data_IF_953794493436
#
_entry.id   IF_953794493436
#
_cell.length_a   1.000
_cell.length_b   1.000
_cell.length_c   1.000
_cell.angle_alpha   90.00
_cell.angle_beta   90.00
_cell.angle_gamma   90.00
#
_symmetry.space_group_name_H-M   'P 1'
#
loop_
_entity.id
_entity.type
_entity.pdbx_description
1 polymer ?
#
# COMPACT_ATOMS: atom_id res chain seq x y z
N UNK A 1 11.56 6.31 -10.75
CA UNK A 1 12.05 6.99 -9.55
C UNK A 1 11.76 6.37 -8.31
N UNK A 2 12.87 5.78 -7.48
CA UNK A 2 11.94 4.83 -6.38
C UNK A 2 12.24 6.05 -5.35
N UNK A 3 11.17 6.27 -4.70
CA UNK A 3 10.99 7.36 -3.40
C UNK A 3 11.67 6.45 -2.26
N UNK A 4 12.58 6.51 -1.79
CA UNK A 4 13.32 5.68 -0.52
C UNK A 4 12.82 6.16 0.50
N UNK A 5 12.03 4.55 1.79
CA UNK A 5 11.46 4.80 2.40
C UNK A 5 12.41 4.61 3.90
N UNK A 6 12.43 5.57 4.84
CA UNK A 6 13.62 5.75 5.61
C UNK A 6 12.18 5.65 7.32
N UNK A 7 12.57 4.67 7.65
CA UNK A 7 11.66 4.22 9.29
C UNK A 7 12.81 4.65 10.10
N UNK A 8 12.60 5.30 11.37
CA UNK A 8 13.61 5.88 12.29
C UNK A 8 14.72 5.74 12.90
N UNK A 9 15.84 5.69 12.42
CA UNK A 9 17.03 4.96 13.01
C UNK A 9 17.54 5.55 14.13
N UNK A 10 17.90 4.82 15.03
CA UNK A 10 18.95 5.09 16.55
C UNK A 10 19.91 4.68 16.47
N UNK A 11 20.92 5.73 16.78
CA UNK A 11 22.36 5.87 16.18
C UNK A 11 23.08 4.90 16.29
N UNK A 12 22.47 3.35 16.48
CA UNK A 12 23.94 2.18 16.58
C UNK A 12 23.37 1.43 15.27
N UNK A 13 23.03 1.30 14.37
CA UNK A 13 22.13 0.20 13.61
C UNK A 13 23.22 0.59 12.03
N UNK A 14 24.34 1.10 12.30
CA UNK A 14 25.24 1.88 11.41
C UNK A 14 26.11 0.20 10.91
N UNK A 15 25.97 -0.77 11.16
CA UNK A 15 27.00 -2.08 10.78
C UNK A 15 26.08 -2.44 9.57
N UNK A 16 26.66 -2.39 8.42
CA UNK A 16 26.17 -2.59 6.89
C UNK A 16 24.67 -3.02 7.05
N UNK A 17 24.25 -2.11 6.45
CA UNK A 17 22.98 -2.16 5.87
C UNK A 17 22.83 -2.77 4.78
N UNK A 18 23.36 -4.34 4.49
CA UNK A 18 23.33 -4.77 2.98
C UNK A 18 21.81 -5.03 2.49
N UNK A 19 21.57 -4.30 1.26
CA UNK A 19 20.35 -4.61 0.75
C UNK A 19 20.41 -6.24 -0.21
N UNK A 20 19.57 -6.50 0.24
CA UNK A 20 19.36 -8.19 0.18
C UNK A 20 18.10 -7.75 -1.48
N UNK A 21 18.04 -8.27 -2.53
CA UNK A 21 17.89 -8.23 -3.24
C UNK A 21 16.33 -9.54 -3.28
N UNK A 22 15.20 -9.41 -3.07
CA UNK A 22 14.01 -10.12 -2.85
C UNK A 22 13.26 -9.87 -4.65
N UNK A 23 12.94 -11.07 -4.87
CA UNK A 23 11.69 -11.27 -6.33
C UNK A 23 10.57 -11.73 -5.92
N UNK A 24 9.65 -11.09 -5.26
CA UNK A 24 7.87 -12.09 -4.95
C UNK A 24 7.27 -11.74 -6.45
N UNK A 25 6.80 -13.17 -6.99
CA UNK A 25 5.91 -12.87 -7.93
C UNK A 25 3.96 -13.30 -7.14
N UNK A 26 3.48 -11.72 -7.36
CA UNK A 26 2.30 -11.83 -7.18
C UNK A 26 1.60 -12.65 -7.69
N UNK A 27 0.48 -13.22 -7.28
CA UNK A 27 -0.46 -14.36 -8.12
C UNK A 27 -1.13 -13.60 -9.09
N UNK A 28 -1.26 -14.43 -10.61
CA UNK A 28 -1.69 -13.35 -11.37
C UNK A 28 -3.31 -13.41 -11.48
N UNK A 29 -3.81 -14.17 -11.23
CA UNK A 29 -5.35 -14.17 -10.95
C UNK A 29 -6.27 -13.23 -10.06
N UNK A 30 -5.77 -12.06 -9.45
CA UNK A 30 -6.16 -11.01 -8.93
C UNK A 30 -6.23 -10.02 -8.63
N UNK A 31 -4.88 -10.01 -9.95
CA UNK A 31 -4.78 -8.17 -9.89
C UNK A 31 -4.91 -7.74 -11.19
N UNK A 32 -6.09 -7.34 -11.61
CA UNK A 32 -6.58 -6.58 -12.72
C UNK A 32 -6.05 -5.65 -13.01
N UNK A 33 -5.03 -5.11 -12.42
CA UNK A 33 -4.42 -3.48 -12.06
C UNK A 33 -2.68 -3.29 -12.40
N UNK A 34 -2.36 -3.24 -13.90
CA UNK A 34 -1.37 -2.64 -14.37
C UNK A 34 -0.64 -1.86 -14.14
N UNK A 35 -1.38 -0.65 -12.83
CA UNK A 35 -1.06 0.15 -11.95
C UNK A 35 -0.39 0.35 -10.79
N UNK A 36 -0.85 -1.00 -9.90
CA UNK A 36 -0.16 -0.92 -8.41
C UNK A 36 1.21 -0.21 -8.35
N UNK A 37 1.44 0.48 -7.24
CA UNK A 37 2.54 0.78 -6.74
C UNK A 37 2.72 0.48 -5.19
N UNK A 38 3.73 0.11 -4.57
CA UNK A 38 4.19 -0.36 -3.30
C UNK A 38 3.61 1.43 -2.18
N UNK A 39 3.36 1.40 -1.45
CA UNK A 39 2.45 1.96 -0.35
C UNK A 39 3.39 1.67 0.86
N UNK A 40 3.92 0.79 1.47
CA UNK A 40 4.82 0.34 2.31
C UNK A 40 4.25 -1.32 2.86
N UNK A 41 4.90 -1.21 3.88
CA UNK A 41 4.89 -2.23 5.07
C UNK A 41 4.10 -2.35 6.39
N UNK A 42 2.91 -3.15 6.38
CA UNK A 42 2.63 -3.45 8.02
C UNK A 42 3.66 -3.91 9.02
N UNK A 43 3.37 -3.45 9.97
CA UNK A 43 3.95 -4.68 11.39
C UNK A 43 3.89 -6.03 11.09
N UNK A 44 3.61 -6.38 10.54
CA UNK A 44 3.34 -7.65 10.49
C UNK A 44 3.80 -8.01 8.93
N UNK A 45 4.73 -7.09 8.76
CA UNK A 45 5.63 -8.22 7.47
C UNK A 45 4.62 -8.07 6.15
N UNK A 46 3.26 -7.48 5.78
CA UNK A 46 2.69 -7.31 4.63
C UNK A 46 3.18 -6.40 3.83
N UNK A 47 3.39 -6.38 2.57
CA UNK A 47 3.33 -5.02 1.74
C UNK A 47 2.32 -4.71 0.78
N UNK A 48 2.10 -3.68 1.62
CA UNK A 48 0.85 -2.93 0.90
C UNK A 48 0.64 -2.22 -0.91
N UNK A 49 0.00 -2.86 -1.23
CA UNK A 49 -0.28 -2.07 -3.26
C UNK A 49 -1.49 -0.99 -2.87
N UNK A 50 -1.20 -0.33 -3.77
CA UNK A 50 -2.52 0.52 -3.99
C UNK A 50 -1.96 1.07 -5.96
N UNK A 51 -3.56 1.12 -6.46
CA UNK A 51 -3.73 2.34 -7.46
C UNK A 51 -3.12 3.61 -7.53
N UNK A 52 -2.33 3.72 -8.41
CA UNK A 52 -1.63 5.31 -8.39
C UNK A 52 -3.28 6.76 -8.47
N UNK A 53 -4.15 6.01 -9.79
CA UNK A 53 -5.03 6.94 -10.15
C UNK A 53 -6.79 6.05 -9.44
N UNK A 54 -7.36 6.56 -9.01
CA UNK A 54 -8.88 6.20 -8.85
C UNK A 54 -9.49 5.50 -9.76
N UNK A 55 -10.47 4.61 -9.35
CA UNK A 55 -10.69 3.65 -10.33
C UNK A 55 -12.04 3.33 -10.02
N UNK A 56 -13.23 2.46 -10.69
CA UNK A 56 -14.39 1.86 -10.34
C UNK A 56 -14.13 0.59 -10.10
N UNK A 57 -14.47 -0.56 -9.63
CA UNK A 57 -13.89 -0.38 -8.64
C UNK A 57 -12.49 -0.42 -8.07
N UNK A 58 -12.48 0.58 -6.97
CA UNK A 58 -10.96 0.78 -6.42
C UNK A 58 -10.29 -0.23 -5.73
N UNK A 59 -9.62 -0.59 -5.35
CA UNK A 59 -8.70 -1.88 -4.32
C UNK A 59 -7.52 -1.24 -3.64
N UNK A 60 -6.66 -1.66 -2.63
CA UNK A 60 -6.12 -1.63 -2.28
C UNK A 60 -6.17 -3.12 -1.71
N UNK A 61 -4.51 -3.85 -1.78
CA UNK A 61 -4.11 -5.34 -2.06
C UNK A 61 -2.81 -5.17 -0.82
N UNK A 62 -3.18 -6.39 0.23
CA UNK A 62 -2.08 -6.66 1.03
C UNK A 62 -1.51 -8.12 0.77
N UNK A 63 0.04 -8.28 0.38
CA UNK A 63 0.43 -9.29 -0.19
C UNK A 63 1.48 -9.66 1.09
N UNK A 64 1.29 -10.87 1.26
CA UNK A 64 2.00 -11.77 2.08
C UNK A 64 3.35 -12.31 1.73
N UNK A 65 4.47 -12.01 2.01
CA UNK A 65 5.71 -12.81 0.79
C UNK A 65 6.11 -14.14 1.65
N UNK A 66 5.16 -14.36 3.20
CA UNK A 66 5.84 -15.57 3.03
C UNK A 66 5.03 -16.60 3.53
N UNK A 67 3.63 -16.18 2.97
CA UNK A 67 2.34 -17.06 2.67
C UNK A 67 2.62 -17.06 1.07
N UNK A 68 2.73 -16.06 0.56
CA UNK A 68 2.41 -15.77 -1.14
C UNK A 68 1.06 -15.52 -1.15
N UNK A 69 0.25 -14.98 -0.10
CA UNK A 69 -1.54 -14.80 0.04
C UNK A 69 -0.96 -13.19 -0.78
N UNK A 70 -2.30 -12.73 -1.30
CA UNK A 70 -2.82 -12.02 -1.64
C UNK A 70 -3.97 -11.20 -1.66
N UNK A 71 -4.46 -10.53 -0.74
CA UNK A 71 -5.85 -9.94 -0.60
C UNK A 71 -5.88 -8.71 -0.65
N UNK A 72 -7.17 -8.59 -1.57
CA UNK A 72 -7.51 -7.24 -1.96
C UNK A 72 -9.01 -7.25 -1.21
N UNK A 73 -8.84 -5.65 -1.23
CA UNK A 73 -9.74 -4.63 -0.29
C UNK A 73 -10.49 -3.73 -1.07
N UNK A 74 -11.40 -3.98 -1.88
CA UNK A 74 -12.70 -3.27 -1.93
C UNK A 74 -12.65 -1.91 -1.43
N UNK A 75 -12.28 -0.55 -1.69
CA UNK A 75 -12.73 0.98 -1.35
C UNK A 75 -13.85 1.15 -1.71
N UNK A 76 -14.59 1.68 -0.91
CA UNK A 76 -15.96 2.17 -1.32
C UNK A 76 -15.90 3.62 -1.00
N UNK A 77 -16.13 4.16 -1.79
CA UNK A 77 -16.37 5.94 -2.13
C UNK A 77 -17.04 6.24 -0.90
N UNK A 78 -16.91 7.64 -0.24
CA UNK A 78 -17.62 8.33 0.51
C UNK A 78 -18.89 8.85 -0.59
N UNK A 79 -20.59 8.23 0.21
CA UNK A 79 -21.63 9.08 -0.80
C UNK A 79 -22.20 7.60 -1.20
N UNK A 80 -23.83 6.95 -1.47
CA UNK A 80 -24.20 6.54 -1.94
C UNK A 80 -23.73 5.90 -3.53
N UNK A 81 -22.87 7.23 -4.39
CA UNK A 81 -22.57 7.05 -5.74
C UNK A 81 -21.22 7.07 -5.83
N UNK A 82 -20.37 6.41 -4.31
CA UNK A 82 -19.16 6.18 -4.56
C UNK A 82 -18.29 7.23 -5.69
N UNK A 83 -18.85 8.87 -5.70
CA UNK A 83 -18.13 9.74 -7.08
C UNK A 83 -16.54 9.93 -6.90
N UNK A 84 -16.36 10.00 -5.65
CA UNK A 84 -14.94 10.31 -5.31
C UNK A 84 -13.91 9.21 -6.47
N UNK A 85 -14.81 8.09 -6.98
CA UNK A 85 -13.83 7.57 -8.02
C UNK A 85 -14.23 7.16 -9.30
N UNK A 86 -15.50 8.64 -9.90
CA UNK A 86 -16.16 8.49 -10.99
C UNK A 86 -14.92 9.47 -11.82
N UNK A 87 -14.34 10.36 -11.33
CA UNK A 87 -12.98 10.98 -11.89
C UNK A 87 -11.72 10.35 -11.79
N UNK A 88 -11.05 10.30 -12.77
CA UNK A 88 -9.33 10.15 -12.92
C UNK A 88 -8.57 10.61 -12.20
N UNK A 89 -8.19 10.41 -10.59
CA UNK A 89 -7.91 11.35 -9.59
C UNK A 89 -6.30 10.78 -8.97
N UNK A 90 -5.38 11.70 -8.83
CA UNK A 90 -4.91 10.82 -8.26
C UNK A 90 -4.74 10.65 -6.59
N UNK A 91 -4.22 9.33 -6.13
CA UNK A 91 -4.05 8.96 -4.45
C UNK A 91 -3.04 9.03 -4.37
N UNK A 92 -2.87 9.24 -3.13
CA UNK A 92 -2.05 9.21 -1.79
C UNK A 92 -1.98 8.45 -1.02
N UNK A 93 -1.86 7.08 -1.09
CA UNK A 93 -1.47 6.31 0.18
C UNK A 93 -0.71 6.44 1.10
N UNK A 94 -0.39 6.06 2.31
CA UNK A 94 0.39 5.83 3.33
C UNK A 94 -0.31 4.73 4.28
N UNK A 95 1.01 3.74 4.71
CA UNK A 95 0.92 2.84 5.94
C UNK A 95 1.12 3.87 6.89
N UNK A 96 0.69 3.38 8.22
CA UNK A 96 0.57 3.81 9.34
C UNK A 96 0.37 5.21 9.70
N UNK A 97 -1.13 5.91 9.24
CA UNK A 97 -1.77 6.51 9.55
C UNK A 97 -2.67 6.28 11.14
N UNK A 98 -1.14 7.77 11.92
CA UNK A 98 -2.09 7.20 13.40
C UNK A 98 -2.84 8.83 13.28
N UNK A 99 -4.45 8.46 13.33
CA UNK A 99 -5.61 9.46 13.28
C UNK A 99 -5.31 10.33 15.02
N UNK A 100 -4.91 11.18 15.06
CA UNK A 100 -5.23 12.12 16.39
C UNK A 100 -6.55 11.68 16.34
N UNK A 101 -6.92 11.61 17.93
CA UNK A 101 -8.32 11.05 18.64
C UNK A 101 -9.12 12.42 19.19
N UNK A 102 -8.17 13.46 18.63
CA UNK A 102 -9.22 14.56 18.62
C UNK A 102 -9.91 15.24 17.30
N UNK A 103 -9.49 14.42 15.97
CA UNK A 103 -10.48 14.74 14.79
C UNK A 103 -11.55 13.37 14.64
N UNK A 104 -11.63 12.20 15.76
CA UNK A 104 -12.58 11.44 15.71
C UNK A 104 -13.63 11.43 16.94
N UNK A 105 -14.67 12.57 16.80
CA UNK A 105 -15.43 13.23 17.44
C UNK A 105 -16.88 13.11 16.58
#
# INVERSE_FOLDING_TARGET
MCSDFRPGLTSEDVEKQEWSKYVYTLPESQVPVYNVFVVGMTATGEIVLSAKQTSRPFYVFYYNPEKNTLQSVEIRGVGEHQEAFDSDRRVYAFVDYVVDSKFIT
#
